data_IF_724705167549
#
_entry.id   IF_724705167549
#
_cell.length_a   1.000
_cell.length_b   1.000
_cell.length_c   1.000
_cell.angle_alpha   90.00
_cell.angle_beta   90.00
_cell.angle_gamma   90.00
#
_symmetry.space_group_name_H-M   'P 1'
#
loop_
_entity.id
_entity.type
_entity.pdbx_description
1 polymer ?
#
# COMPACT_ATOMS: atom_id res chain seq x y z
N UNK A 1 7.64 -1.81 -1.24
CA UNK A 1 6.11 -2.38 -1.32
C UNK A 1 5.51 -2.35 -2.47
N UNK A 2 4.55 -3.67 -2.59
CA UNK A 2 3.45 -3.50 -3.77
C UNK A 2 2.21 -4.06 -3.44
N UNK A 3 0.75 -3.41 -3.99
CA UNK A 3 -0.29 -3.58 -3.96
C UNK A 3 -0.22 -5.04 -4.38
N UNK A 4 -1.40 -5.87 -3.74
CA UNK A 4 -1.28 -7.46 -4.50
C UNK A 4 -2.80 -7.07 -5.15
N UNK A 5 -3.34 -6.20 -5.07
CA UNK A 5 -5.06 -5.54 -5.58
C UNK A 5 -5.17 -4.58 -6.45
N UNK A 6 -5.83 -4.42 -7.79
CA UNK A 6 -5.94 -3.07 -8.69
C UNK A 6 -6.60 -2.70 -7.76
N UNK A 7 -7.51 -2.75 -6.90
CA UNK A 7 -8.38 -1.75 -6.48
C UNK A 7 -8.56 -1.98 -4.93
N UNK A 8 -7.15 -1.22 -4.44
CA UNK A 8 -6.67 -1.55 -2.61
C UNK A 8 -7.87 -1.07 -2.39
N UNK A 9 -8.01 -1.34 -0.65
CA UNK A 9 -9.07 -0.56 0.28
C UNK A 9 -8.79 -0.52 1.53
N UNK A 10 -9.34 0.12 2.30
CA UNK A 10 -9.06 0.60 3.49
C UNK A 10 -9.91 -0.81 4.33
N UNK A 11 -9.43 -0.95 5.37
CA UNK A 11 -9.60 -2.35 6.52
C UNK A 11 -11.51 -2.17 6.55
N UNK A 12 -11.98 -0.90 6.23
CA UNK A 12 -14.06 -0.19 6.52
C UNK A 12 -13.70 -0.61 4.88
N UNK A 13 -13.30 -1.64 3.99
CA UNK A 13 -13.80 -1.75 2.82
C UNK A 13 -13.47 -0.41 1.89
N UNK A 14 -12.99 0.85 2.38
CA UNK A 14 -13.22 1.96 1.47
C UNK A 14 -12.38 1.96 0.49
N UNK A 15 -12.31 2.29 -0.93
CA UNK A 15 -12.01 1.87 -2.25
C UNK A 15 -10.87 2.93 -2.17
N UNK A 16 -9.38 3.43 -2.28
CA UNK A 16 -8.43 3.96 -2.95
C UNK A 16 -8.14 4.92 -4.03
N UNK A 17 -9.24 4.85 -4.85
CA UNK A 17 -9.25 5.48 -5.92
C UNK A 17 -8.07 6.02 -6.71
N UNK A 18 -7.11 6.67 -5.36
CA UNK A 18 -5.59 7.51 -5.49
C UNK A 18 -4.67 6.29 -6.23
N UNK A 19 -4.85 5.28 -5.70
CA UNK A 19 -3.59 4.29 -5.97
C UNK A 19 -4.22 3.13 -6.90
N UNK A 20 -5.31 3.52 -8.03
CA UNK A 20 -5.49 2.64 -9.25
C UNK A 20 -4.58 2.38 -10.35
N UNK A 21 -4.46 1.34 -10.63
CA UNK A 21 -3.29 1.09 -11.88
C UNK A 21 -2.31 1.31 -10.98
N UNK A 22 -1.66 1.40 -9.79
CA UNK A 22 -0.04 1.24 -8.96
C UNK A 22 -0.05 0.01 -8.43
N UNK A 23 1.44 -0.60 -8.72
CA UNK A 23 1.58 -1.83 -8.01
C UNK A 23 2.61 -1.53 -7.39
N UNK A 24 3.61 -0.46 -7.22
CA UNK A 24 4.31 -0.40 -6.21
C UNK A 24 4.04 1.03 -5.74
N UNK A 25 4.21 0.70 -3.99
CA UNK A 25 4.01 2.16 -3.00
C UNK A 25 5.16 2.09 -2.26
N UNK A 26 5.18 3.22 -1.49
CA UNK A 26 5.75 3.41 -0.45
C UNK A 26 5.01 3.64 1.02
N UNK A 27 5.21 2.98 1.92
CA UNK A 27 4.88 3.06 3.04
C UNK A 27 5.24 4.35 3.98
N UNK A 28 4.35 5.13 4.00
CA UNK A 28 4.59 6.72 4.77
C UNK A 28 4.95 6.68 6.66
N UNK A 29 4.49 5.58 7.10
CA UNK A 29 4.33 4.98 8.32
C UNK A 29 4.31 3.58 8.16
N UNK A 30 5.23 2.88 8.89
CA UNK A 30 4.63 1.46 9.14
C UNK A 30 4.61 0.95 10.51
N UNK A 31 4.15 2.08 11.10
CA UNK A 31 2.80 1.66 12.31
C UNK A 31 1.50 1.44 12.05
N UNK A 32 1.10 0.25 11.37
CA UNK A 32 -0.77 0.05 11.72
C UNK A 32 -1.12 0.73 12.63
N UNK A 33 -2.48 1.39 11.54
CA UNK A 33 -3.74 1.69 13.01
C UNK A 33 -4.18 1.02 13.68
N UNK A 34 -5.41 1.46 14.82
CA UNK A 34 -6.29 0.81 15.25
C UNK A 34 -7.18 -0.95 14.06
N UNK A 35 -7.05 -0.10 12.61
CA UNK A 35 -7.82 -0.87 11.98
C UNK A 35 -6.92 -1.66 10.91
N UNK A 36 -5.60 -1.75 11.42
CA UNK A 36 -4.62 -2.00 10.65
C UNK A 36 -4.16 -1.83 9.20
N UNK A 37 -4.67 -0.54 9.18
CA UNK A 37 -4.27 0.09 7.84
C UNK A 37 -3.01 0.80 7.46
N UNK A 38 -2.44 0.89 6.99
CA UNK A 38 -1.20 1.47 6.53
C UNK A 38 -1.35 2.60 5.55
N UNK A 39 -0.50 3.99 5.89
CA UNK A 39 -0.55 5.13 5.07
C UNK A 39 0.27 4.56 3.77
N UNK A 40 0.02 4.90 2.76
CA UNK A 40 0.71 4.50 1.59
C UNK A 40 0.84 5.41 0.56
N UNK A 41 1.98 5.94 -0.06
CA UNK A 41 1.96 6.75 -1.79
C UNK A 41 2.10 5.43 -2.76
N UNK A 42 1.97 6.11 -4.46
CA UNK A 42 2.63 5.27 -5.32
C UNK A 42 4.32 6.31 -5.31
N UNK A 43 4.86 5.38 -5.56
CA UNK A 43 6.36 5.96 -5.72
C UNK A 43 6.26 7.19 -7.01
N UNK A 44 6.15 7.17 -7.84
CA UNK A 44 5.88 8.56 -9.07
C UNK A 44 4.90 9.42 -8.62
N UNK A 45 3.77 9.37 -7.38
CA UNK A 45 2.87 10.23 -6.67
C UNK A 45 3.07 10.47 -5.40
N UNK A 46 4.19 11.01 -4.61
CA UNK A 46 4.03 11.03 -2.99
C UNK A 46 3.23 12.10 -2.75
N UNK A 47 2.39 12.55 -3.41
CA UNK A 47 1.47 13.96 -2.82
C UNK A 47 -0.01 12.67 -3.06
N UNK A 48 0.02 11.41 -3.00
CA UNK A 48 -1.49 10.64 -3.33
C UNK A 48 -1.51 9.78 -2.49
N UNK A 49 -1.46 9.84 -1.47
CA UNK A 49 -1.80 9.13 -0.25
C UNK A 49 -2.86 8.58 -0.61
N UNK A 50 -2.87 7.28 0.51
CA UNK A 50 -4.25 6.09 0.25
C UNK A 50 -3.64 5.44 1.53
N UNK A 51 -5.01 4.70 2.50
CA UNK A 51 -5.16 4.26 3.42
C UNK A 51 -5.34 2.77 3.14
N UNK A 52 -4.47 2.01 2.89
CA UNK A 52 -4.92 0.24 2.78
C UNK A 52 -4.35 -0.08 3.74
N UNK A 53 -5.51 -1.34 3.93
CA UNK A 53 -5.47 -2.42 4.70
C UNK A 53 -4.11 -3.31 4.69
N UNK A 54 -3.42 -3.71 5.62
CA UNK A 54 -2.01 -4.70 5.90
C UNK A 54 -2.12 -6.04 4.91
N UNK A 55 -3.13 -6.82 4.45
CA UNK A 55 -2.67 -7.79 3.85
C UNK A 55 -3.13 -7.41 2.48
N UNK A 56 -3.10 -6.35 1.79
CA UNK A 56 -3.68 -6.17 0.81
C UNK A 56 -1.87 -6.02 0.26
N UNK A 57 -1.43 -5.90 0.96
CA UNK A 57 0.64 -5.38 0.64
C UNK A 57 1.40 -6.24 0.81
N UNK A 58 2.50 -6.34 -0.13
CA UNK A 58 3.44 -7.37 -0.26
C UNK A 58 4.45 -6.84 -0.06
N UNK A 59 5.60 -7.02 0.90
CA UNK A 59 7.11 -6.63 0.78
C UNK A 59 7.78 -7.33 -0.25
N UNK A 60 8.75 -6.54 -1.12
CA UNK A 60 9.72 -7.40 -2.01
C UNK A 60 10.77 -8.01 -1.07
N UNK A 61 10.96 -9.95 -1.78
CA UNK A 61 11.79 -10.89 -1.48
C UNK A 61 13.43 -9.49 -1.33
N UNK A 62 14.31 -9.52 -0.07
CA UNK A 62 15.07 -9.16 -0.63
C UNK A 62 15.95 -10.45 -1.31
N UNK A 63 15.87 -10.07 -2.90
CA UNK A 63 16.76 -10.91 -3.55
C UNK A 63 18.39 -11.50 -2.68
N UNK A 64 18.66 -12.54 -2.02
CA UNK A 64 19.66 -12.85 -1.42
C UNK A 64 20.63 -12.89 -2.71
N UNK A 65 21.55 -11.84 -2.44
CA UNK A 65 23.04 -11.83 -3.73
C UNK A 65 23.22 -13.54 -3.65
N UNK A 66 23.11 -14.60 -4.98
CA UNK A 66 23.58 -15.74 -4.79
C UNK A 66 25.16 -15.72 -5.84
#
# INVERSE_FOLDING_TARGET
>A
MRLMDEMPTSDAGWVQEALYGCTDVICIDDTPDVMHNLHVHPVDRPDAVGLVEITQLGLYEEDEPT
#
